data_IF_812101289994
#
_entry.id   IF_812101289994
#
_cell.length_a   1.000
_cell.length_b   1.000
_cell.length_c   1.000
_cell.angle_alpha   90.00
_cell.angle_beta   90.00
_cell.angle_gamma   90.00
#
_symmetry.space_group_name_H-M   'P 1'
#
loop_
_entity.id
_entity.type
_entity.pdbx_description
1 polymer ?
#
# COMPACT_ATOMS: atom_id res chain seq x y z
N UNK A 1 -4.84 -11.58 18.72
CA UNK A 1 -5.86 -10.96 18.42
C UNK A 1 -4.85 -9.20 17.66
N UNK A 2 -4.85 -8.04 18.28
CA UNK A 2 -4.37 -6.52 17.85
C UNK A 2 -3.30 -7.18 17.06
N UNK A 3 -2.01 -8.08 17.26
CA UNK A 3 -1.16 -8.12 16.27
C UNK A 3 -1.77 -8.46 14.47
N UNK A 4 -2.62 -9.48 15.01
CA UNK A 4 -3.44 -9.97 13.48
C UNK A 4 -4.27 -9.06 12.88
N UNK A 5 -4.95 -8.10 14.00
CA UNK A 5 -5.70 -6.91 13.39
C UNK A 5 -4.77 -5.88 12.61
N UNK A 6 -3.59 -5.47 13.15
CA UNK A 6 -2.71 -4.54 12.73
C UNK A 6 -2.05 -5.19 11.23
N UNK A 7 -1.31 -6.73 11.00
CA UNK A 7 -1.23 -7.05 10.09
C UNK A 7 -1.78 -6.69 8.71
N UNK A 8 -3.35 -7.41 9.34
CA UNK A 8 -4.56 -7.21 8.09
C UNK A 8 -4.96 -5.88 8.08
N UNK A 9 -4.76 -4.88 9.13
CA UNK A 9 -4.99 -3.61 8.60
C UNK A 9 -3.84 -2.94 7.39
N UNK A 10 -2.67 -3.18 7.75
CA UNK A 10 -1.82 -2.92 7.13
C UNK A 10 -1.74 -3.44 5.01
N UNK A 11 -1.85 -4.84 4.86
CA UNK A 11 -2.40 -5.65 4.61
C UNK A 11 -3.23 -5.43 3.39
N UNK A 12 -4.77 -5.00 4.11
CA UNK A 12 -5.56 -4.10 3.13
C UNK A 12 -4.96 -3.00 2.33
N UNK A 13 -4.59 -1.87 3.63
CA UNK A 13 -4.22 -0.63 3.01
C UNK A 13 -3.45 -0.67 2.23
N UNK A 14 -2.18 -1.31 1.76
CA UNK A 14 -1.69 -1.61 0.72
C UNK A 14 -2.43 -2.61 -0.71
N UNK A 15 -3.74 -2.97 -0.54
CA UNK A 15 -4.48 -3.64 -1.50
C UNK A 15 -5.63 -2.51 -2.23
N UNK A 16 -5.98 -1.89 -1.36
CA UNK A 16 -7.37 -1.13 -1.10
C UNK A 16 -7.21 -0.41 -2.59
N UNK A 17 -8.24 -0.02 -3.14
CA UNK A 17 -8.88 0.93 -4.06
C UNK A 17 -10.13 1.24 -3.70
N UNK A 18 -10.43 2.40 -4.05
CA UNK A 18 -11.60 3.26 -4.07
C UNK A 18 -12.74 2.45 -4.50
N UNK A 19 -12.71 1.53 -5.83
CA UNK A 19 -13.39 0.65 -6.48
C UNK A 19 -13.89 -0.27 -5.72
N UNK A 20 -12.93 -0.77 -4.32
CA UNK A 20 -13.72 -2.02 -3.55
C UNK A 20 -14.76 -2.13 -2.39
N UNK A 21 -15.42 -3.46 -3.12
CA UNK A 21 -16.70 -3.09 -1.92
C UNK A 21 -16.61 -3.42 -0.80
N UNK A 22 -17.30 -3.34 0.22
CA UNK A 22 -17.22 -3.63 1.57
C UNK A 22 -16.93 -4.83 1.61
N UNK A 23 -17.88 -5.76 0.92
CA UNK A 23 -17.29 -7.20 1.04
C UNK A 23 -16.03 -7.56 0.42
N UNK A 24 -15.21 -6.97 -0.29
CA UNK A 24 -13.98 -7.09 -0.61
C UNK A 24 -12.95 -7.03 0.26
N UNK A 25 -13.32 -5.93 1.18
CA UNK A 25 -12.40 -5.16 1.98
C UNK A 25 -12.71 -6.36 3.19
N UNK A 26 -13.96 -6.58 3.47
CA UNK A 26 -13.89 -7.57 4.76
C UNK A 26 -13.21 -9.34 4.35
N UNK A 27 -13.35 -9.55 3.64
CA UNK A 27 -12.72 -10.95 2.66
C UNK A 27 -11.06 -10.68 2.79
N UNK A 28 -10.80 -9.85 2.46
CA UNK A 28 -9.20 -9.69 1.91
C UNK A 28 -8.54 -8.99 3.36
N UNK A 29 -9.15 -8.50 4.26
CA UNK A 29 -9.05 -8.34 5.68
C UNK A 29 -8.89 -9.84 6.76
N UNK A 30 -10.13 -10.61 6.17
CA UNK A 30 -10.36 -11.64 6.96
C UNK A 30 -8.97 -12.72 6.57
N UNK A 31 -8.71 -12.82 5.52
CA UNK A 31 -7.62 -13.45 4.92
C UNK A 31 -6.11 -13.23 5.77
N UNK A 32 -6.31 -11.43 6.30
CA UNK A 32 -5.18 -11.48 6.66
C UNK A 32 -4.77 -11.89 8.20
N UNK A 33 -5.88 -11.70 8.39
CA UNK A 33 -6.32 -11.72 9.84
C UNK A 33 -6.42 -13.04 10.37
N UNK A 34 -7.01 -13.76 9.78
CA UNK A 34 -7.11 -15.42 10.34
C UNK A 34 -6.09 -15.96 10.03
N UNK A 35 -5.02 -15.72 8.87
CA UNK A 35 -3.72 -16.29 8.81
C UNK A 35 -2.64 -15.80 9.84
N UNK A 36 -2.81 -14.45 10.79
CA UNK A 36 -1.69 -14.47 11.33
C UNK A 36 -2.55 -14.21 13.19
N UNK A 37 -3.82 -14.83 13.27
CA UNK A 37 -4.10 -15.20 14.40
C UNK A 37 -3.56 -16.56 14.74
N UNK A 38 -3.15 -16.15 16.09
CA UNK A 38 -2.89 -16.64 17.32
C UNK A 38 -3.53 -17.19 18.56
N UNK A 39 -4.58 -18.39 18.69
CA UNK A 39 -5.45 -18.36 19.63
C UNK A 39 -5.25 -19.24 20.44
N UNK A 40 -5.64 -19.72 21.52
CA UNK A 40 -4.97 -20.36 22.77
C UNK A 40 -6.34 -21.77 22.31
N UNK A 41 -7.54 -22.23 21.82
CA UNK A 41 -7.99 -22.99 21.20
C UNK A 41 -8.90 -22.72 20.14
N UNK A 42 -9.63 -23.74 19.50
CA UNK A 42 -10.22 -23.86 18.08
C UNK A 42 -11.50 -22.91 18.05
N UNK A 43 -12.46 -22.97 19.51
CA UNK A 43 -13.25 -22.15 20.09
C UNK A 43 -13.17 -20.48 19.90
N UNK A 44 -11.72 -20.21 20.29
CA UNK A 44 -11.20 -18.64 20.54
C UNK A 44 -10.94 -18.29 19.53
N UNK A 45 -10.32 -19.34 18.03
CA UNK A 45 -10.27 -18.71 17.02
C UNK A 45 -11.21 -18.86 16.46
N UNK A 46 -12.05 -19.45 16.22
CA UNK A 46 -13.65 -19.81 15.31
C UNK A 46 -14.41 -18.45 15.66
N UNK A 47 -14.60 -18.29 17.35
CA UNK A 47 -15.22 -16.82 17.48
C UNK A 47 -14.42 -15.73 17.30
N UNK A 48 -13.17 -15.66 17.25
CA UNK A 48 -12.51 -14.02 16.65
C UNK A 48 -12.76 -14.04 15.21
N UNK A 49 -12.75 -15.33 14.59
CA UNK A 49 -13.33 -15.17 12.95
C UNK A 49 -13.68 -14.81 12.58
N UNK A 50 -15.26 -15.14 13.47
CA UNK A 50 -16.39 -14.96 13.34
C UNK A 50 -16.99 -13.32 13.41
N UNK A 51 -16.04 -12.87 14.51
CA UNK A 51 -16.40 -11.53 15.09
C UNK A 51 -15.07 -10.30 14.28
N UNK A 52 -14.58 -10.76 12.96
CA UNK A 52 -14.05 -9.75 12.64
C UNK A 52 -14.93 -9.20 11.55
N UNK A 53 -14.62 -7.41 11.74
CA UNK A 53 -15.22 -7.09 10.95
C UNK A 53 -14.16 -6.11 10.08
N UNK A 54 -14.46 -5.50 8.89
CA UNK A 54 -13.45 -4.66 8.27
C UNK A 54 -14.56 -3.59 7.42
N UNK A 55 -13.85 -2.18 7.68
CA UNK A 55 -14.50 -1.52 6.49
C UNK A 55 -13.59 -0.57 6.37
N UNK A 56 -13.44 0.18 4.90
CA UNK A 56 -12.81 1.31 4.13
C UNK A 56 -14.08 2.79 4.43
N UNK A 57 -12.75 3.47 4.45
CA UNK A 57 -13.71 5.67 4.76
C UNK A 57 -12.61 6.14 3.94
N UNK A 58 -13.18 7.28 3.84
CA UNK A 58 -12.75 8.61 3.61
C UNK A 58 -13.00 8.83 2.43
N UNK A 59 -11.56 9.33 1.80
CA UNK A 59 -11.67 9.91 0.34
C UNK A 59 -10.63 10.03 -0.59
N UNK A 60 -10.17 10.57 -1.83
CA UNK A 60 -9.21 10.39 -2.54
C UNK A 60 -8.19 11.37 -1.80
N UNK A 61 -8.36 12.29 -0.51
CA UNK A 61 -7.04 12.96 -0.23
C UNK A 61 -6.24 12.14 1.03
N UNK A 62 -7.36 11.14 1.79
CA UNK A 62 -7.01 9.98 2.41
C UNK A 62 -7.72 8.87 2.57
N UNK A 63 -7.66 7.45 2.68
CA UNK A 63 -8.31 6.46 3.33
C UNK A 63 -8.34 6.19 4.52
N UNK A 64 -8.98 5.27 5.23
CA UNK A 64 -9.11 4.91 6.43
C UNK A 64 -9.49 3.33 6.85
N UNK A 65 -8.61 2.37 6.78
CA UNK A 65 -9.38 0.91 6.82
C UNK A 65 -9.20 0.95 8.60
N UNK A 66 -10.66 0.71 8.55
CA UNK A 66 -10.99 0.47 10.25
C UNK A 66 -10.99 -1.52 10.34
N UNK A 67 -10.56 -1.72 11.40
CA UNK A 67 -10.54 -3.43 11.98
C UNK A 67 -11.27 -3.41 13.28
N UNK A 68 -11.74 -4.70 13.15
CA UNK A 68 -12.29 -4.70 14.42
C UNK A 68 -12.26 -6.51 15.09
N UNK A 69 -12.04 -7.41 16.11
CA UNK A 69 -12.40 -8.05 16.17
C UNK A 69 -12.70 -8.51 18.03
N UNK A 70 -13.09 -9.41 18.56
CA UNK A 70 -13.60 -9.93 19.83
C UNK A 70 -13.13 -10.70 19.72
N UNK A 71 -12.15 -11.08 21.40
CA UNK A 71 -12.55 -12.70 22.21
C UNK A 71 -13.02 -13.30 23.09
N UNK A 72 -13.44 -14.07 23.12
CA UNK A 72 -14.10 -14.43 24.88
C UNK A 72 -13.40 -15.08 25.15
N UNK A 73 -13.15 -15.09 26.78
CA UNK A 73 -12.48 -15.49 27.89
C UNK A 73 -13.47 -16.25 28.45
N UNK A 74 -12.92 -17.41 29.48
CA UNK A 74 -13.90 -17.39 30.76
C UNK A 74 -13.22 -16.37 31.72
N UNK A 75 -14.26 -16.57 33.12
CA UNK A 75 -13.53 -15.77 34.07
C UNK A 75 -13.17 -16.52 35.00
N UNK A 76 -12.27 -15.77 35.73
CA UNK A 76 -11.52 -16.63 37.19
C UNK A 76 -12.60 -16.61 37.83
N UNK A 77 -13.67 -15.79 38.09
CA UNK A 77 -14.64 -15.97 39.12
C UNK A 77 -15.53 -17.05 38.70
N UNK A 78 -15.59 -17.95 39.91
CA UNK A 78 -16.70 -19.52 39.59
C UNK A 78 -18.39 -18.52 39.84
N UNK A 79 -18.87 -19.06 38.65
CA UNK A 79 -20.15 -18.49 38.07
C UNK A 79 -20.58 -17.14 37.44
N UNK A 80 -19.50 -16.68 37.41
CA UNK A 80 -19.12 -15.16 36.63
C UNK A 80 -19.65 -15.70 35.33
N UNK A 81 -20.16 -14.59 33.95
CA UNK A 81 -20.16 -15.33 32.89
C UNK A 81 -18.67 -14.83 31.74
N UNK A 82 -18.34 -15.11 30.92
CA UNK A 82 -17.26 -15.27 29.96
C UNK A 82 -17.34 -13.53 30.09
N UNK A 83 -16.01 -13.39 29.53
CA UNK A 83 -16.05 -12.04 29.39
C UNK A 83 -15.58 -11.59 28.14
N UNK A 84 -15.70 -10.30 27.06
CA UNK A 84 -15.35 -10.46 25.51
C UNK A 84 -14.51 -9.17 25.52
N UNK A 85 -13.12 -9.45 25.31
CA UNK A 85 -12.43 -8.28 24.96
C UNK A 85 -12.28 -7.96 23.67
N UNK A 86 -12.83 -6.43 23.33
CA UNK A 86 -12.90 -6.22 21.95
C UNK A 86 -11.66 -5.11 21.70
N UNK A 87 -10.83 -5.62 20.36
CA UNK A 87 -9.44 -4.72 19.96
C UNK A 87 -10.27 -4.70 18.81
N UNK A 88 -9.12 -3.11 18.11
CA UNK A 88 -9.26 -2.51 17.04
C UNK A 88 -8.18 -1.84 16.37
N UNK A 89 -8.35 -1.71 14.79
CA UNK A 89 -6.71 -1.41 14.75
C UNK A 89 -7.37 -0.86 13.33
N UNK A 90 -6.76 0.88 13.29
CA UNK A 90 -6.98 1.67 12.33
C UNK A 90 -5.56 2.06 11.18
N UNK A 91 -5.90 2.03 10.06
CA UNK A 91 -4.85 2.52 9.26
C UNK A 91 -5.12 3.52 8.29
N UNK A 92 -4.40 4.67 8.20
CA UNK A 92 -4.52 5.71 6.94
C UNK A 92 -3.62 5.17 6.03
N UNK A 93 -4.23 5.38 5.15
CA UNK A 93 -3.46 4.75 3.84
C UNK A 93 -3.80 6.67 3.18
N UNK A 94 -2.66 7.56 2.15
CA UNK A 94 -2.72 8.35 1.29
C UNK A 94 -2.45 7.88 0.34
N UNK A 95 -3.96 7.52 -0.76
CA UNK A 95 -3.59 6.83 -2.26
C UNK A 95 -2.40 8.21 -2.86
N UNK A 96 -1.87 6.83 -3.86
CA UNK A 96 -0.69 6.92 -4.74
C UNK A 96 -1.21 8.68 -5.20
N UNK A 97 0.13 9.03 -6.08
CA UNK A 97 -0.25 9.65 -7.50
C UNK A 97 -0.39 9.02 -8.88
N UNK A 98 -1.44 9.68 -9.44
CA UNK A 98 -1.64 8.37 -10.72
C UNK A 98 -0.14 8.13 -11.86
N UNK A 99 -0.34 6.75 -11.78
CA UNK A 99 0.87 6.36 -12.66
C UNK A 99 0.48 6.77 -14.07
N UNK A 100 1.09 7.65 -15.05
CA UNK A 100 1.19 8.10 -16.54
C UNK A 100 1.81 6.87 -17.25
N UNK A 101 3.13 6.32 -16.65
CA UNK A 101 4.19 5.68 -16.99
C UNK A 101 4.19 4.13 -15.85
N UNK A 102 3.95 3.01 -16.46
CA UNK A 102 4.31 1.96 -15.49
C UNK A 102 5.08 0.92 -15.94
N UNK A 103 6.50 0.79 -15.66
CA UNK A 103 7.47 -0.57 -15.84
C UNK A 103 7.19 -1.24 -14.52
N UNK A 104 6.85 -2.82 -15.04
CA UNK A 104 6.39 -3.70 -13.66
C UNK A 104 7.56 -4.51 -13.69
N UNK A 105 8.57 -4.62 -14.90
CA UNK A 105 9.87 -5.88 -14.83
C UNK A 105 10.49 -5.32 -13.19
N UNK A 106 10.93 -6.05 -12.96
CA UNK A 106 11.46 -6.06 -11.63
C UNK A 106 12.65 -5.91 -11.28
N UNK A 107 13.77 -5.71 -12.77
CA UNK A 107 15.28 -6.03 -12.77
C UNK A 107 15.95 -5.47 -13.66
N UNK A 108 14.94 -5.36 -14.92
CA UNK A 108 15.54 -4.18 -16.04
C UNK A 108 16.19 -3.40 -15.70
N UNK A 109 17.33 -3.12 -16.11
CA UNK A 109 17.81 -2.02 -16.65
C UNK A 109 17.30 -1.07 -17.57
N UNK A 110 17.14 0.13 -17.03
CA UNK A 110 16.15 1.21 -17.68
C UNK A 110 14.98 0.69 -18.01
N UNK A 111 13.95 0.33 -17.43
CA UNK A 111 12.74 0.14 -17.41
C UNK A 111 12.05 1.31 -17.75
N UNK A 112 12.70 2.62 -17.75
CA UNK A 112 11.89 3.30 -18.39
C UNK A 112 12.91 4.35 -18.90
N UNK A 113 13.02 4.37 -20.50
CA UNK A 113 14.51 4.88 -21.17
C UNK A 113 14.07 6.38 -22.18
N UNK A 114 14.09 7.45 -21.48
CA UNK A 114 13.99 8.52 -22.11
C UNK A 114 15.42 8.83 -22.71
N UNK A 115 15.51 9.02 -24.31
CA UNK A 115 16.13 8.56 -24.99
C UNK A 115 16.37 9.76 -26.27
N UNK A 116 17.83 10.77 -26.70
CA UNK A 116 17.66 10.99 -27.92
C UNK A 116 17.20 12.83 -27.55
N UNK A 117 16.02 13.71 -28.26
CA UNK A 117 16.35 14.72 -28.34
C UNK A 117 14.53 15.04 -27.81
N UNK A 118 13.68 14.11 -27.41
CA UNK A 118 12.09 14.07 -27.12
C UNK A 118 11.92 14.88 -26.04
N UNK A 119 10.78 15.78 -25.83
CA UNK A 119 10.31 16.46 -24.99
C UNK A 119 9.06 15.59 -24.87
N UNK A 120 8.90 15.45 -23.61
CA UNK A 120 7.97 14.31 -22.51
C UNK A 120 7.42 15.10 -21.76
N UNK A 121 6.26 15.36 -21.66
CA UNK A 121 5.70 16.52 -20.63
C UNK A 121 4.19 15.68 -20.44
N UNK A 122 3.83 15.19 -19.31
CA UNK A 122 3.58 14.86 -17.88
C UNK A 122 3.14 15.22 -16.29
N UNK A 123 3.24 16.68 -16.57
CA UNK A 123 3.42 17.38 -15.41
C UNK A 123 1.62 16.57 -14.06
N UNK A 124 1.05 16.17 -14.75
CA UNK A 124 -0.20 15.68 -13.78
C UNK A 124 0.03 14.12 -13.32
N UNK A 125 0.83 13.61 -13.72
CA UNK A 125 0.91 12.13 -13.44
C UNK A 125 2.50 11.95 -12.62
N UNK A 126 2.87 10.59 -12.42
CA UNK A 126 3.69 9.98 -11.91
C UNK A 126 4.68 9.11 -12.81
N UNK A 127 6.00 8.96 -13.12
CA UNK A 127 6.63 8.03 -14.03
C UNK A 127 6.62 6.98 -12.71
N UNK A 128 6.45 5.63 -13.04
CA UNK A 128 6.64 4.57 -11.93
C UNK A 128 7.31 3.01 -12.38
N UNK A 129 8.77 2.78 -12.05
CA UNK A 129 9.39 2.02 -12.69
C UNK A 129 9.61 0.85 -10.73
N UNK A 130 9.32 -0.61 -11.67
CA UNK A 130 9.47 -1.60 -10.36
C UNK A 130 10.87 -2.06 -10.06
N UNK A 131 11.81 -1.63 -11.26
CA UNK A 131 12.67 -2.45 -11.37
C UNK A 131 13.73 -1.62 -10.30
N UNK A 132 14.53 -2.76 -9.65
CA UNK A 132 15.84 -2.68 -8.81
C UNK A 132 16.91 -2.26 -9.36
N UNK A 133 17.07 -2.56 -10.67
CA UNK A 133 18.44 -1.75 -10.78
C UNK A 133 18.64 -0.01 -10.83
N UNK A 134 19.98 0.30 -10.78
CA UNK A 134 20.50 1.58 -10.48
C UNK A 134 20.27 2.50 -11.57
N UNK A 135 19.79 2.22 -12.81
CA UNK A 135 19.29 2.87 -13.69
C UNK A 135 17.73 2.70 -14.25
N UNK A 136 16.88 2.03 -13.26
CA UNK A 136 15.78 1.51 -13.39
C UNK A 136 15.06 2.45 -14.34
N UNK A 137 14.89 4.01 -13.76
CA UNK A 137 14.32 5.24 -15.02
C UNK A 137 15.58 5.29 -15.07
N UNK A 138 15.85 6.03 -17.05
CA UNK A 138 17.27 6.25 -17.28
C UNK A 138 16.69 7.42 -18.29
N UNK A 139 17.43 8.25 -18.26
CA UNK A 139 17.23 10.34 -18.98
C UNK A 139 18.60 10.16 -19.85
N UNK A 140 19.00 9.54 -21.52
CA UNK A 140 19.71 10.21 -21.94
C UNK A 140 19.79 11.15 -22.93
N UNK A 141 20.77 11.91 -23.24
CA UNK A 141 20.91 12.91 -25.01
C UNK A 141 20.00 13.95 -23.96
N UNK A 142 19.53 14.88 -24.84
CA UNK A 142 19.15 15.99 -24.78
C UNK A 142 17.62 15.58 -24.31
N UNK A 143 16.92 14.70 -24.22
CA UNK A 143 15.63 14.70 -23.85
C UNK A 143 14.87 14.99 -22.65
N UNK A 144 14.46 16.09 -22.75
CA UNK A 144 13.43 17.07 -21.59
C UNK A 144 11.99 16.00 -20.99
N UNK A 145 12.05 16.34 -19.78
CA UNK A 145 11.06 15.64 -18.79
C UNK A 145 10.36 16.49 -17.69
N UNK A 146 8.99 16.53 -17.71
CA UNK A 146 8.13 17.32 -16.95
C UNK A 146 7.19 16.30 -16.65
N UNK A 147 7.24 16.13 -15.28
CA UNK A 147 6.23 15.35 -14.55
C UNK A 147 5.84 15.69 -13.49
N UNK A 148 4.69 15.15 -12.55
CA UNK A 148 4.57 14.90 -11.22
C UNK A 148 5.82 14.42 -10.22
N UNK A 149 6.37 13.70 -10.37
CA UNK A 149 7.14 12.65 -9.73
C UNK A 149 7.62 11.52 -10.72
N UNK A 150 8.61 11.22 -10.09
CA UNK A 150 9.10 9.54 -10.65
C UNK A 150 9.22 9.16 -9.12
N UNK A 151 8.74 7.90 -9.50
CA UNK A 151 8.78 6.78 -8.23
C UNK A 151 9.49 5.26 -8.66
N UNK A 152 10.60 5.26 -8.13
CA UNK A 152 11.36 3.58 -8.42
C UNK A 152 12.06 2.86 -7.33
N UNK A 153 11.62 1.25 -7.31
CA UNK A 153 12.58 0.21 -6.77
C UNK A 153 13.87 0.85 -6.34
N UNK A 154 14.21 0.66 -7.93
CA UNK A 154 15.74 1.02 -7.61
C UNK A 154 16.56 2.38 -7.81
N UNK A 155 17.06 2.55 -9.03
CA UNK A 155 18.12 3.76 -8.95
C UNK A 155 17.22 4.71 -10.27
N UNK A 156 17.64 6.09 -10.36
CA UNK A 156 17.43 7.04 -11.51
C UNK A 156 18.90 7.21 -11.96
N UNK A 157 18.82 7.55 -13.74
CA UNK A 157 19.92 8.26 -14.79
C UNK A 157 19.46 9.90 -14.78
N UNK A 158 20.45 10.57 -14.92
CA UNK A 158 19.98 11.74 -15.90
C UNK A 158 18.65 12.32 -15.11
N UNK A 159 17.88 12.60 -14.07
CA UNK A 159 16.71 12.82 -13.56
C UNK A 159 16.66 14.87 -12.70
N UNK A 160 18.10 15.39 -13.05
CA UNK A 160 18.21 16.78 -12.86
C UNK A 160 18.24 18.19 -13.31
N UNK A 161 17.63 18.69 -12.66
CA UNK A 161 17.22 19.94 -13.14
C UNK A 161 18.98 20.21 -14.44
N UNK A 162 18.65 21.09 -15.45
CA UNK A 162 17.15 21.86 -16.02
C UNK A 162 16.48 20.41 -16.37
N UNK A 163 17.02 19.76 -17.18
CA UNK A 163 16.60 18.53 -17.92
C UNK A 163 15.28 17.28 -17.45
N UNK A 164 15.49 17.57 -16.12
CA UNK A 164 13.98 16.79 -15.32
C UNK A 164 13.37 17.92 -14.56
N UNK A 165 11.80 18.45 -14.78
CA UNK A 165 11.04 19.22 -13.89
C UNK A 165 10.36 18.24 -13.28
N UNK A 166 10.70 18.02 -12.33
CA UNK A 166 9.53 17.14 -11.43
C UNK A 166 8.76 18.34 -10.07
N UNK A 167 7.53 17.88 -9.96
CA UNK A 167 6.71 18.86 -8.97
C UNK A 167 7.28 18.29 -7.80
N UNK A 168 7.36 17.18 -6.98
CA UNK A 168 8.07 16.64 -6.07
C UNK A 168 9.62 17.06 -6.20
N UNK A 169 10.29 17.78 -6.87
CA UNK A 169 11.54 18.19 -6.72
C UNK A 169 12.23 17.18 -6.72
N UNK A 170 12.49 16.05 -6.40
CA UNK A 170 13.90 14.76 -6.70
C UNK A 170 12.78 13.86 -7.07
N UNK A 171 13.34 12.68 -7.92
CA UNK A 171 13.04 11.52 -8.11
C UNK A 171 12.94 10.59 -6.66
N UNK A 172 11.79 9.65 -6.16
CA UNK A 172 11.94 9.10 -5.17
C UNK A 172 12.14 7.82 -5.73
N UNK A 173 13.79 7.67 -5.49
CA UNK A 173 14.37 6.30 -5.78
C UNK A 173 14.20 5.31 -4.22
N UNK A 174 14.47 4.21 -4.46
CA UNK A 174 14.35 3.03 -3.26
C UNK A 174 12.77 3.05 -2.50
N UNK A 175 12.03 3.33 -3.38
CA UNK A 175 10.27 2.84 -2.82
C UNK A 175 9.71 2.30 -3.86
N UNK A 176 9.17 1.48 -3.29
CA UNK A 176 7.58 1.13 -4.27
C UNK A 176 6.64 2.07 -4.62
N UNK A 177 6.28 2.13 -5.66
CA UNK A 177 5.37 3.05 -6.63
C UNK A 177 4.22 2.98 -5.92
N UNK A 178 3.10 4.15 -4.94
CA UNK A 178 1.98 3.81 -4.46
C UNK A 178 1.18 4.02 -5.57
N UNK A 179 0.45 4.01 -6.53
CA UNK A 179 -0.70 4.61 -7.69
C UNK A 179 -2.13 3.78 -7.19
#
# INVERSE_FOLDING_TARGET
LQNSLDAAGLAVATKYSAGMTAGDVQSLGLTFFAANMSAADQQEYSGSVSAFSAAASGSPSAYYISLSSSISRPSFLSGAASWQANRSAKVKMNPGAQACVLALDPHVSSAVSLQGSTNVSMSSCVIAANSDASDAVSRGGSALVSAACVSTVGGTSGLSPPSANLTCGTPLEHQYASF
#
